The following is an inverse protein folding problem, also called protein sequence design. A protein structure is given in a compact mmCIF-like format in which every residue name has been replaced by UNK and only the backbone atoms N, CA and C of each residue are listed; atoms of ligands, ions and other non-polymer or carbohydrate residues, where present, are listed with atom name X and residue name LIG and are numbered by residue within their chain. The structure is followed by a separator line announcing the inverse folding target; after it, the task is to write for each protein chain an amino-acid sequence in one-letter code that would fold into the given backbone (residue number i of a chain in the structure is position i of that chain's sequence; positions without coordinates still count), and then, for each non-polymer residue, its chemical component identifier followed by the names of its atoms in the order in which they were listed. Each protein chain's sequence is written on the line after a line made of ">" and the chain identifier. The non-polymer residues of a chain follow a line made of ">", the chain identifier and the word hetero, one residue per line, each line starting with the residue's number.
data_IF_692137850486
#
_entry.id   IF_692137850486
#
_cell.length_a   1.000
_cell.length_b   1.000
_cell.length_c   1.000
_cell.angle_alpha   90.00
_cell.angle_beta   90.00
_cell.angle_gamma   90.00
#
_symmetry.space_group_name_H-M   'P 1'
#
loop_
_entity.id
_entity.type
_entity.pdbx_description
1 polymer ?
#
# COMPACT_ATOMS: atom_id res chain seq x y z
N UNK A 1 -8.13 -9.20 -53.12
CA UNK A 1 -7.14 -10.14 -52.29
C UNK A 1 -5.43 -9.15 -52.36
N UNK A 2 -5.13 -9.06 -53.38
CA UNK A 2 -4.09 -8.62 -53.26
C UNK A 2 -3.48 -7.25 -52.72
N UNK A 3 -4.69 -6.48 -53.11
CA UNK A 3 -4.28 -4.80 -52.51
C UNK A 3 -4.69 -4.80 -51.19
N UNK A 4 -5.81 -5.70 -50.81
CA UNK A 4 -5.91 -5.92 -48.61
C UNK A 4 -4.37 -6.70 -49.06
N UNK A 5 -3.76 -7.38 -48.93
CA UNK A 5 -2.30 -8.32 -48.40
C UNK A 5 -1.20 -6.67 -48.31
N UNK A 6 -1.78 -6.04 -49.39
CA UNK A 6 -0.26 -5.15 -49.40
C UNK A 6 -0.53 -3.71 -48.25
N UNK A 7 -2.26 -3.88 -48.24
CA UNK A 7 -1.88 -2.81 -46.81
C UNK A 7 -1.78 -2.96 -45.65
N UNK A 8 -2.18 -4.92 -45.51
CA UNK A 8 -1.86 -5.32 -44.16
C UNK A 8 -0.64 -5.38 -44.17
N UNK A 9 -0.15 -5.71 -44.98
CA UNK A 9 1.79 -5.05 -44.84
C UNK A 9 2.58 -4.58 -44.39
N UNK A 10 1.93 -3.31 -44.75
CA UNK A 10 2.39 -2.04 -45.06
C UNK A 10 2.40 -1.77 -43.26
N UNK A 11 0.67 -1.81 -42.82
CA UNK A 11 0.32 -1.66 -42.02
C UNK A 11 1.30 -2.48 -40.68
N UNK A 12 1.44 -3.36 -40.47
CA UNK A 12 2.24 -4.74 -39.86
C UNK A 12 3.93 -4.38 -39.95
N UNK A 13 4.47 -3.41 -41.05
CA UNK A 13 6.06 -2.88 -40.97
C UNK A 13 5.85 -1.41 -40.23
N UNK A 14 4.44 -1.08 -40.31
CA UNK A 14 4.49 0.42 -39.47
C UNK A 14 4.52 0.01 -37.49
N UNK A 15 3.71 -1.17 -37.54
CA UNK A 15 3.52 -1.38 -35.92
C UNK A 15 4.79 -1.93 -35.64
N UNK A 16 5.57 -2.90 -36.32
CA UNK A 16 7.30 -3.17 -35.70
C UNK A 16 8.07 -2.21 -36.10
N UNK A 17 7.89 -1.19 -36.98
CA UNK A 17 8.70 0.33 -36.97
C UNK A 17 8.46 1.07 -35.51
N UNK A 18 7.31 1.28 -35.20
CA UNK A 18 6.83 2.15 -34.03
C UNK A 18 7.05 1.34 -32.69
N UNK A 19 7.07 -0.11 -32.74
CA UNK A 19 7.23 -0.85 -31.76
C UNK A 19 8.67 -0.64 -31.50
N UNK A 20 9.83 -1.33 -32.41
CA UNK A 20 11.21 -1.08 -32.52
C UNK A 20 11.48 0.57 -31.76
N UNK A 21 10.75 1.35 -32.59
CA UNK A 21 11.27 2.76 -32.12
C UNK A 21 10.64 3.45 -30.14
N UNK A 22 10.10 2.67 -29.99
CA UNK A 22 9.19 2.64 -28.61
C UNK A 22 10.33 1.72 -27.71
N UNK A 23 11.08 0.43 -27.66
CA UNK A 23 12.02 -0.11 -27.49
C UNK A 23 13.07 0.19 -27.38
N UNK A 24 13.67 1.40 -28.14
CA UNK A 24 14.89 1.85 -28.47
C UNK A 24 14.76 3.16 -27.80
N UNK A 25 13.95 3.95 -28.00
CA UNK A 25 13.52 5.67 -26.85
C UNK A 25 12.89 5.05 -25.24
N UNK A 26 12.86 3.58 -24.91
CA UNK A 26 12.42 3.80 -23.69
C UNK A 26 13.22 2.95 -22.67
N UNK A 27 14.40 3.06 -23.60
CA UNK A 27 15.72 2.95 -22.54
C UNK A 27 16.36 3.66 -21.94
N UNK A 28 15.99 3.89 -20.44
CA UNK A 28 16.82 4.82 -19.65
C UNK A 28 17.72 3.90 -18.67
N UNK A 29 18.78 4.53 -18.32
CA UNK A 29 20.08 3.39 -17.07
C UNK A 29 20.51 4.82 -16.38
N UNK A 30 20.05 4.18 -15.36
CA UNK A 30 20.96 4.89 -14.07
C UNK A 30 22.77 5.40 -14.55
N UNK A 31 22.41 6.52 -14.64
CA UNK A 31 24.03 6.95 -14.77
C UNK A 31 24.54 7.39 -13.42
N UNK A 32 24.26 7.29 -12.26
CA UNK A 32 24.63 7.66 -10.94
C UNK A 32 24.45 6.66 -10.33
N UNK A 33 25.12 5.72 -9.65
CA UNK A 33 25.76 4.28 -8.40
C UNK A 33 25.12 4.53 -7.51
N UNK A 34 24.23 3.43 -7.28
CA UNK A 34 23.25 3.66 -6.05
C UNK A 34 23.89 3.90 -4.31
N UNK A 35 25.16 3.80 -4.59
CA UNK A 35 26.01 4.07 -3.57
C UNK A 35 25.81 5.51 -3.32
N UNK A 36 25.60 6.34 -4.32
CA UNK A 36 25.70 7.97 -3.94
C UNK A 36 24.21 8.28 -3.97
N UNK A 37 23.31 7.54 -4.42
CA UNK A 37 21.79 8.30 -3.99
C UNK A 37 20.83 8.47 -2.66
N UNK A 38 22.24 7.91 -1.69
CA UNK A 38 21.47 7.98 -0.63
C UNK A 38 22.92 8.48 0.51
N UNK A 39 22.19 8.78 1.78
CA UNK A 39 23.29 9.50 2.60
C UNK A 39 22.87 10.88 2.90
N UNK A 40 24.32 11.25 3.86
CA UNK A 40 23.66 12.69 4.08
C UNK A 40 24.16 13.99 3.13
N UNK A 41 24.78 13.82 1.88
CA UNK A 41 24.60 14.61 1.05
C UNK A 41 24.75 13.77 -0.42
N UNK A 42 23.08 13.40 -0.96
CA UNK A 42 23.46 12.30 -1.90
C UNK A 42 23.48 13.19 -3.21
N UNK A 43 23.91 12.01 -4.49
CA UNK A 43 23.86 13.03 -5.44
C UNK A 43 22.41 13.02 -6.00
N UNK A 44 22.07 14.08 -6.67
CA UNK A 44 20.48 13.88 -7.06
C UNK A 44 21.52 13.89 -8.83
N UNK A 45 20.91 13.05 -9.38
CA UNK A 45 20.95 13.11 -11.29
C UNK A 45 19.85 14.34 -11.36
N UNK A 46 20.27 14.96 -12.61
CA UNK A 46 19.44 16.35 -12.94
C UNK A 46 18.09 15.36 -13.54
N UNK A 47 16.93 15.48 -14.23
CA UNK A 47 15.43 14.95 -14.68
C UNK A 47 16.12 14.83 -16.05
N UNK A 48 15.58 13.29 -16.76
CA UNK A 48 15.89 13.74 -18.14
C UNK A 48 14.28 13.34 -18.96
N UNK A 49 14.26 14.76 -19.34
CA UNK A 49 12.84 14.97 -19.86
C UNK A 49 12.61 13.66 -21.05
N UNK A 50 12.09 12.72 -21.28
CA UNK A 50 11.85 12.10 -22.38
C UNK A 50 10.32 11.76 -23.30
N UNK A 51 10.14 11.73 -24.02
CA UNK A 51 8.66 11.89 -25.21
C UNK A 51 7.79 10.94 -24.46
N UNK A 52 8.59 10.11 -24.43
CA UNK A 52 8.01 8.18 -24.35
C UNK A 52 8.74 7.68 -22.90
N UNK A 53 7.63 8.02 -21.31
CA UNK A 53 8.34 7.54 -19.95
C UNK A 53 8.83 5.67 -19.96
N UNK A 54 9.86 5.88 -19.06
CA UNK A 54 10.43 4.59 -18.61
C UNK A 54 9.62 4.08 -17.51
N UNK A 55 9.04 2.89 -17.79
CA UNK A 55 8.36 2.28 -17.15
C UNK A 55 8.83 1.29 -16.52
N UNK A 56 9.42 0.87 -15.31
CA UNK A 56 9.86 -0.22 -15.40
C UNK A 56 8.90 -0.60 -13.46
N UNK A 57 8.19 -1.81 -13.81
CA UNK A 57 7.09 -2.26 -12.56
C UNK A 57 8.09 -2.87 -11.59
N UNK A 58 8.32 -3.15 -10.66
CA UNK A 58 9.29 -4.03 -9.85
C UNK A 58 7.83 -5.30 -10.28
N UNK A 59 8.61 -6.20 -10.17
CA UNK A 59 7.69 -7.42 -9.90
C UNK A 59 7.77 -8.00 -8.64
N UNK A 60 6.81 -7.80 -7.85
CA UNK A 60 6.71 -8.79 -6.60
C UNK A 60 6.89 -10.31 -6.07
N UNK A 61 8.06 -10.27 -5.57
CA UNK A 61 8.33 -12.05 -5.18
C UNK A 61 7.75 -12.32 -4.12
N UNK A 62 6.86 -13.04 -4.00
CA UNK A 62 6.55 -13.35 -2.48
C UNK A 62 7.78 -14.44 -1.70
N UNK A 63 7.98 -14.46 -0.58
CA UNK A 63 9.27 -15.06 0.13
C UNK A 63 8.83 -16.11 0.20
N UNK A 64 10.17 -17.30 -0.07
CA UNK A 64 9.52 -18.66 -0.18
C UNK A 64 9.46 -18.97 1.44
N UNK A 65 8.61 -20.27 1.36
CA UNK A 65 8.20 -20.95 2.96
C UNK A 65 9.35 -20.90 3.65
N UNK A 66 9.41 -20.38 5.03
CA UNK A 66 10.30 -20.70 6.04
C UNK A 66 11.49 -19.86 5.44
N UNK A 67 11.35 -18.72 4.56
CA UNK A 67 12.64 -17.59 3.95
C UNK A 67 12.77 -16.56 4.96
N UNK A 68 13.29 -16.41 6.07
CA UNK A 68 13.54 -14.51 6.71
C UNK A 68 14.44 -13.98 6.54
N UNK A 69 14.78 -12.54 6.29
CA UNK A 69 15.76 -11.78 6.05
C UNK A 69 16.65 -12.23 7.48
N UNK A 70 18.09 -12.31 6.68
CA UNK A 70 19.23 -12.04 7.52
C UNK A 70 19.02 -10.92 8.84
N UNK A 71 18.98 -10.82 9.93
CA UNK A 71 18.87 -10.24 11.07
C UNK A 71 20.09 -9.53 11.40
N UNK A 72 20.84 -7.99 11.61
CA UNK A 72 21.40 -7.47 12.60
C UNK A 72 22.37 -8.62 13.45
N UNK A 73 23.63 -8.09 13.76
CA UNK A 73 23.96 -8.84 14.82
C UNK A 73 23.38 -8.28 16.12
N UNK A 74 22.85 -9.28 16.95
CA UNK A 74 22.12 -9.33 18.14
C UNK A 74 20.91 -8.89 17.78
N UNK A 75 20.14 -9.21 16.80
CA UNK A 75 18.75 -9.09 16.37
C UNK A 75 18.46 -10.87 16.11
N UNK A 76 16.88 -10.93 16.30
CA UNK A 76 16.59 -11.90 15.16
C UNK A 76 14.80 -11.61 14.45
N UNK A 77 14.93 -12.24 13.84
CA UNK A 77 13.98 -11.74 12.83
C UNK A 77 13.41 -13.14 12.31
N UNK A 78 12.12 -13.24 12.84
CA UNK A 78 10.65 -13.79 13.05
C UNK A 78 9.44 -13.67 12.40
N UNK A 79 8.79 -14.37 11.68
CA UNK A 79 7.71 -14.12 11.00
C UNK A 79 6.34 -14.17 12.16
N UNK A 80 5.87 -12.77 12.40
CA UNK A 80 4.70 -12.71 13.43
C UNK A 80 3.37 -13.49 13.13
N UNK A 81 3.22 -12.92 11.98
CA UNK A 81 1.82 -13.75 11.58
C UNK A 81 2.32 -12.74 9.91
N UNK A 82 1.19 -14.21 8.97
CA UNK A 82 1.20 -14.32 7.96
C UNK A 82 -0.33 -14.13 7.06
N UNK A 83 -0.52 -14.38 5.83
CA UNK A 83 -1.75 -14.26 4.99
C UNK A 83 -2.62 -12.68 4.98
N UNK A 84 -1.67 -11.84 5.58
CA UNK A 84 -2.80 -10.54 5.73
C UNK A 84 -2.76 -9.76 4.33
N UNK A 85 -4.81 -9.60 4.20
CA UNK A 85 -4.93 -8.48 3.06
C UNK A 85 -4.33 -7.15 3.21
N UNK A 86 -3.56 -7.04 2.36
CA UNK A 86 -2.60 -5.24 2.22
C UNK A 86 -2.32 -4.63 3.20
N UNK A 87 -1.44 -5.48 4.09
CA UNK A 87 -1.22 -4.68 5.39
C UNK A 87 -0.70 -3.58 5.59
N UNK A 88 -1.17 -2.62 5.77
CA UNK A 88 -0.56 -0.76 5.43
C UNK A 88 0.08 -0.06 7.10
N UNK A 89 -0.63 -0.62 8.23
CA UNK A 89 -0.30 0.10 9.25
C UNK A 89 -0.06 -0.57 10.47
N UNK A 90 0.71 -0.35 11.60
CA UNK A 90 0.90 -1.52 12.95
C UNK A 90 0.49 -0.56 14.08
N UNK A 91 -0.05 -1.20 15.18
CA UNK A 91 -0.62 -0.37 16.25
C UNK A 91 -0.42 -1.63 17.29
N UNK A 92 0.53 -1.29 18.06
CA UNK A 92 1.15 -2.39 19.39
C UNK A 92 -0.13 -1.58 20.91
N UNK A 93 -1.24 -1.95 20.95
CA UNK A 93 -1.56 -2.05 22.58
C UNK A 93 -1.06 -2.23 23.71
N UNK A 94 -1.40 -1.68 24.85
CA UNK A 94 -1.04 -1.79 26.49
C UNK A 94 -0.62 -2.99 26.68
N UNK A 95 -1.11 -4.23 26.30
CA UNK A 95 -1.12 -5.87 26.44
C UNK A 95 -0.20 -6.24 25.65
N UNK A 96 0.34 -6.16 25.09
CA UNK A 96 0.77 -6.14 23.63
C UNK A 96 0.23 -7.09 22.14
N UNK A 97 -1.03 -6.87 22.41
CA UNK A 97 -2.00 -6.82 21.38
C UNK A 97 -1.23 -6.39 20.37
N UNK A 98 -1.39 -6.65 18.65
CA UNK A 98 -0.90 -6.21 17.90
C UNK A 98 -1.92 -6.04 16.54
N UNK A 99 -2.44 -4.90 16.31
CA UNK A 99 -3.50 -4.01 15.40
C UNK A 99 -2.50 -3.62 14.22
N UNK A 100 -3.92 -4.81 12.69
CA UNK A 100 -3.15 -4.09 11.54
C UNK A 100 -4.12 -3.43 11.06
N UNK A 101 -3.81 -2.62 10.22
CA UNK A 101 -5.19 -2.21 9.11
C UNK A 101 -4.24 -2.98 7.94
N UNK A 102 -5.34 -3.62 7.57
CA UNK A 102 -5.75 -4.40 6.40
C UNK A 102 -6.45 -3.72 5.32
N UNK A 103 -5.82 -3.12 4.30
CA UNK A 103 -6.56 -1.89 3.42
C UNK A 103 -6.16 -1.72 2.55
N UNK A 104 -6.86 -1.21 1.42
CA UNK A 104 -6.47 -0.34 -0.04
C UNK A 104 -6.99 0.79 -0.28
N UNK A 105 -6.81 1.54 -1.36
CA UNK A 105 -6.87 3.05 -1.72
C UNK A 105 -8.33 2.82 -1.89
N UNK A 106 -9.57 3.87 -1.52
CA UNK A 106 -10.54 4.01 -1.88
C UNK A 106 -11.15 3.77 -2.96
N UNK A 107 -12.21 3.27 -3.77
CA UNK A 107 -13.03 3.38 -5.30
C UNK A 107 -12.66 4.35 -5.62
N UNK A 108 -12.01 5.39 -6.79
CA UNK A 108 -12.18 5.97 -7.73
C UNK A 108 -13.21 6.45 -8.17
N UNK A 109 -13.82 7.34 -8.46
CA UNK A 109 -14.72 7.69 -9.30
C UNK A 109 -14.86 7.63 -10.35
N UNK A 110 -15.64 6.80 -11.60
CA UNK A 110 -15.83 6.79 -12.75
C UNK A 110 -15.62 8.43 -13.62
N UNK A 111 -13.74 8.08 -14.37
CA UNK A 111 -13.85 9.25 -14.81
C UNK A 111 -14.01 9.11 -16.31
N UNK A 112 -14.77 7.67 -17.14
CA UNK A 112 -14.71 7.64 -18.25
C UNK A 112 -13.74 6.91 -19.16
N UNK A 113 -13.79 6.66 -20.41
CA UNK A 113 -12.67 6.23 -21.40
C UNK A 113 -11.54 6.87 -21.18
N UNK A 114 -10.25 6.98 -20.96
CA UNK A 114 -9.31 7.32 -21.02
C UNK A 114 -8.71 6.41 -21.74
N UNK A 115 -7.67 6.74 -23.02
CA UNK A 115 -6.55 5.74 -23.38
C UNK A 115 -5.26 5.63 -22.60
N UNK A 116 -4.93 7.13 -21.47
CA UNK A 116 -3.95 7.09 -20.59
C UNK A 116 -4.22 6.42 -19.46
N UNK A 117 -5.58 6.36 -19.05
CA UNK A 117 -6.69 5.25 -17.91
C UNK A 117 -6.07 3.78 -18.45
N UNK A 118 -6.32 3.80 -19.56
CA UNK A 118 -5.86 1.99 -20.13
C UNK A 118 -4.49 1.65 -19.99
N UNK A 119 -3.82 2.11 -20.05
CA UNK A 119 -2.40 2.03 -19.79
C UNK A 119 -2.02 1.84 -19.00
N UNK A 120 -2.52 3.03 -17.99
CA UNK A 120 -2.09 2.99 -16.60
C UNK A 120 -2.52 2.02 -15.37
N UNK A 121 -3.72 1.42 -15.91
CA UNK A 121 -4.23 0.04 -15.40
C UNK A 121 -3.24 -1.47 -15.54
N UNK A 122 -2.98 -1.24 -17.14
CA UNK A 122 -2.41 -2.51 -17.19
C UNK A 122 -1.30 -2.65 -16.77
N UNK A 123 -0.62 -1.22 -16.21
CA UNK A 123 0.47 -1.20 -15.56
C UNK A 123 0.46 -1.41 -13.72
N UNK A 124 -0.17 -0.77 -13.57
CA UNK A 124 -0.57 -0.89 -12.00
C UNK A 124 -1.59 -2.16 -11.68
N UNK A 125 -2.10 -3.00 -12.50
CA UNK A 125 -2.42 -4.62 -12.20
C UNK A 125 -1.11 -5.65 -12.10
N UNK A 126 -0.16 -4.91 -12.82
CA UNK A 126 1.25 -6.00 -12.44
C UNK A 126 1.54 -5.67 -10.92
N UNK A 127 1.69 -3.98 -10.43
CA UNK A 127 2.14 -3.90 -9.07
C UNK A 127 0.93 -4.23 -8.02
N UNK A 128 0.18 -5.10 -8.26
CA UNK A 128 -1.02 -5.32 -7.23
C UNK A 128 -1.98 -4.37 -6.36
N UNK A 129 -2.08 -3.31 -7.19
CA UNK A 129 -2.85 -2.36 -6.81
C UNK A 129 -4.01 -1.95 -7.14
N UNK A 130 -4.62 -3.01 -7.55
CA UNK A 130 -6.07 -3.15 -8.11
C UNK A 130 -7.15 -3.61 -6.85
N UNK A 131 -6.54 -4.38 -6.01
CA UNK A 131 -7.72 -5.08 -4.90
C UNK A 131 -8.58 -3.94 -4.59
N UNK A 132 -9.48 -4.58 -4.23
CA UNK A 132 -10.46 -3.94 -3.12
C UNK A 132 -9.86 -4.02 -1.53
N UNK A 133 -10.05 -2.88 -1.19
CA UNK A 133 -9.90 -2.36 0.47
C UNK A 133 -10.61 -3.66 1.21
N UNK A 134 -9.94 -4.43 1.77
CA UNK A 134 -10.17 -5.12 3.01
C UNK A 134 -10.81 -4.46 4.23
N UNK A 135 -10.83 -3.50 4.42
CA UNK A 135 -11.44 -2.21 5.54
C UNK A 135 -12.02 -2.86 6.59
N UNK A 136 -10.53 -3.47 7.00
CA UNK A 136 -10.89 -3.38 8.82
C UNK A 136 -9.38 -3.88 9.65
N UNK A 137 -9.35 -3.72 10.56
CA UNK A 137 -8.40 -4.09 12.15
C UNK A 137 -8.35 -5.41 12.33
N UNK A 138 -7.35 -5.73 12.14
CA UNK A 138 -7.16 -7.58 12.32
C UNK A 138 -6.20 -7.20 13.76
N UNK A 139 -6.55 -8.16 14.74
CA UNK A 139 -6.23 -7.99 15.96
C UNK A 139 -5.17 -9.72 16.27
N UNK A 140 -3.86 -9.38 16.19
CA UNK A 140 -2.79 -10.29 16.34
C UNK A 140 -2.35 -10.36 17.87
N UNK A 141 -2.38 -11.60 18.45
CA UNK A 141 -2.13 -12.23 19.76
C UNK A 141 -1.31 -13.05 19.78
N UNK A 142 -0.10 -12.99 20.73
CA UNK A 142 0.90 -13.68 20.83
C UNK A 142 0.53 -13.80 22.46
N UNK A 143 0.23 -15.06 22.87
CA UNK A 143 -0.16 -15.20 24.29
C UNK A 143 1.18 -15.93 24.94
N UNK A 144 2.58 -16.53 24.48
CA UNK A 144 3.25 -16.95 24.95
C UNK A 144 4.41 -16.34 24.92
N UNK A 145 5.03 -15.14 24.31
CA UNK A 145 5.64 -14.62 23.89
C UNK A 145 7.08 -14.82 23.12
N UNK A 146 6.99 -15.96 21.99
CA UNK A 146 7.23 -16.23 21.26
C UNK A 146 7.67 -15.74 19.83
N UNK A 147 7.07 -14.75 19.84
CA UNK A 147 7.09 -13.83 18.74
C UNK A 147 6.24 -14.58 17.74
N UNK A 148 5.40 -15.04 18.04
CA UNK A 148 4.45 -15.72 17.28
C UNK A 148 2.97 -15.56 17.29
N UNK A 149 2.08 -14.68 16.44
CA UNK A 149 0.65 -14.51 17.08
C UNK A 149 -0.14 -15.72 16.67
N UNK A 150 -0.34 -16.75 17.81
CA UNK A 150 -1.41 -17.88 18.07
C UNK A 150 -2.41 -17.25 17.34
N UNK A 151 -3.18 -16.48 17.30
CA UNK A 151 -4.49 -15.74 17.43
C UNK A 151 -4.57 -14.81 16.34
N UNK A 152 -5.39 -14.75 15.37
CA UNK A 152 -5.70 -13.67 14.27
C UNK A 152 -7.27 -13.53 14.48
N UNK A 153 -7.91 -12.39 15.18
CA UNK A 153 -9.64 -11.86 14.64
C UNK A 153 -9.53 -10.46 13.66
N UNK A 154 -10.75 -10.48 13.38
CA UNK A 154 -11.28 -9.12 12.88
C UNK A 154 -11.46 -8.32 14.00
N UNK A 155 -10.97 -7.47 14.74
CA UNK A 155 -11.39 -6.36 15.73
C UNK A 155 -12.46 -5.56 15.31
N UNK A 156 -12.29 -4.84 13.80
CA UNK A 156 -13.28 -4.21 13.55
C UNK A 156 -13.37 -3.88 12.20
N UNK A 157 -14.20 -4.25 11.60
CA UNK A 157 -14.85 -4.18 10.18
C UNK A 157 -15.48 -2.98 9.48
N UNK A 158 -15.72 -3.58 8.18
CA UNK A 158 -16.68 -2.11 7.79
C UNK A 158 -16.34 -0.59 7.46
N UNK A 159 -14.84 -0.34 7.75
CA UNK A 159 -14.18 0.86 7.60
C UNK A 159 -14.11 1.59 6.61
N UNK A 160 -13.54 2.58 6.27
CA UNK A 160 -13.27 3.38 4.83
C UNK A 160 -11.84 3.17 4.70
N UNK A 161 -11.17 2.15 4.46
CA UNK A 161 -9.94 2.81 4.05
C UNK A 161 -8.64 2.54 4.75
N UNK A 162 -8.97 2.17 5.92
CA UNK A 162 -8.20 2.50 7.61
C UNK A 162 -6.59 2.62 7.19
N UNK A 163 -5.96 3.76 8.21
CA UNK A 163 -4.44 3.39 8.06
C UNK A 163 -4.03 3.90 9.76
N UNK A 164 -3.71 5.16 10.06
CA UNK A 164 -3.42 5.33 11.50
C UNK A 164 -4.40 4.44 12.79
N UNK A 165 -3.58 4.67 13.56
CA UNK A 165 -4.46 3.89 14.59
C UNK A 165 -3.81 4.31 15.98
N UNK A 166 -4.61 4.63 17.47
CA UNK A 166 -3.93 5.20 18.45
C UNK A 166 -5.12 4.77 19.30
N UNK A 167 -4.73 4.07 20.68
CA UNK A 167 -5.53 4.29 21.91
C UNK A 167 -5.47 5.06 22.50
N UNK A 168 -6.51 5.88 23.19
CA UNK A 168 -6.46 6.98 24.44
C UNK A 168 -7.66 7.08 25.13
N UNK A 169 -7.46 6.66 26.21
CA UNK A 169 -8.64 7.04 27.35
C UNK A 169 -9.89 5.60 26.92
N UNK A 170 -9.06 4.75 26.38
CA UNK A 170 -10.30 3.67 26.76
C UNK A 170 -11.38 3.99 25.14
N UNK A 171 -10.49 4.52 24.23
CA UNK A 171 -10.92 4.96 22.74
C UNK A 171 -10.32 4.35 21.74
N UNK A 172 -10.53 3.46 20.69
CA UNK A 172 -9.82 3.27 19.81
C UNK A 172 -10.04 4.41 18.96
N UNK A 173 -8.99 5.52 18.04
CA UNK A 173 -9.29 6.17 17.03
C UNK A 173 -8.49 5.50 16.01
N UNK A 174 -9.38 5.55 15.05
CA UNK A 174 -8.94 5.27 13.47
C UNK A 174 -8.74 5.94 12.53
N UNK A 175 -7.96 6.46 11.82
CA UNK A 175 -7.84 7.00 10.98
C UNK A 175 -8.56 6.47 9.19
N UNK A 176 -9.65 6.78 9.03
CA UNK A 176 -10.23 6.35 7.65
C UNK A 176 -9.68 7.50 6.46
N UNK A 177 -9.66 7.15 5.75
CA UNK A 177 -9.68 7.94 4.27
C UNK A 177 -10.53 9.74 4.40
N UNK A 178 -11.45 9.23 5.38
CA UNK A 178 -12.52 10.36 4.74
C UNK A 178 -12.78 10.93 6.11
N UNK A 179 -12.37 10.24 7.39
CA UNK A 179 -12.87 10.55 8.77
C UNK A 179 -11.64 9.89 10.33
N UNK A 180 -12.16 10.74 11.10
CA UNK A 180 -11.62 10.19 11.81
C UNK A 180 -12.57 9.20 13.10
N UNK A 181 -12.26 8.61 13.06
CA UNK A 181 -13.28 7.81 13.78
C UNK A 181 -12.68 7.00 15.38
N UNK A 182 -13.31 6.51 15.93
CA UNK A 182 -13.58 6.35 17.68
C UNK A 182 -14.34 5.16 17.67
N UNK A 183 -14.12 4.39 18.45
CA UNK A 183 -14.58 3.06 19.26
C UNK A 183 -14.25 2.70 20.61
N UNK A 184 -15.28 2.14 21.65
CA UNK A 184 -15.18 1.77 22.90
C UNK A 184 -14.03 0.67 23.02
N UNK A 185 -12.97 0.61 23.62
CA UNK A 185 -12.30 -0.46 23.39
C UNK A 185 -11.22 -0.48 25.05
N UNK A 186 -11.97 -2.30 25.39
CA UNK A 186 -11.12 -2.76 26.62
C UNK A 186 -9.92 -3.55 26.57
N UNK A 187 -9.10 -3.73 27.24
CA UNK A 187 -7.86 -4.70 26.83
C UNK A 187 -8.23 -6.61 27.05
N UNK A 188 -7.97 -6.94 26.06
CA UNK A 188 -8.52 -8.10 25.78
C UNK A 188 -9.82 -8.14 24.76
N UNK A 189 -10.69 -6.86 24.63
CA UNK A 189 -11.46 -7.12 23.68
C UNK A 189 -10.73 -7.98 22.42
N UNK A 190 -11.30 -9.04 21.77
CA UNK A 190 -11.37 -10.05 20.05
C UNK A 190 -11.95 -8.86 19.40
N UNK A 191 -13.14 -8.69 19.21
CA UNK A 191 -13.96 -7.85 18.59
C UNK A 191 -14.30 -6.71 19.22
N UNK A 192 -15.12 -5.66 18.09
CA UNK A 192 -15.40 -4.29 18.76
C UNK A 192 -16.96 -4.35 18.11
N UNK A 193 -18.03 -4.57 18.41
CA UNK A 193 -19.50 -4.49 17.46
C UNK A 193 -19.87 -3.21 17.80
N UNK A 194 -19.62 -2.45 19.08
CA UNK A 194 -20.41 -0.68 19.07
C UNK A 194 -19.95 -0.21 17.90
N UNK A 195 -21.46 0.92 17.67
CA UNK A 195 -20.94 1.71 16.57
C UNK A 195 -19.49 2.56 16.80
N UNK A 196 -19.70 3.23 15.27
CA UNK A 196 -18.17 4.52 15.57
C UNK A 196 -18.56 5.42 16.03
N UNK A 197 -17.99 6.26 16.78
CA UNK A 197 -18.44 7.53 17.10
C UNK A 197 -17.30 8.55 15.96
N UNK A 198 -17.89 9.19 15.28
CA UNK A 198 -17.57 10.30 14.21
C UNK A 198 -16.68 11.38 15.02
N UNK A 199 -15.55 11.37 15.30
CA UNK A 199 -14.55 12.75 15.54
C UNK A 199 -14.25 13.82 14.63
N UNK A 200 -14.32 14.17 13.25
CA UNK A 200 -13.74 14.75 12.49
C UNK A 200 -13.67 13.83 11.13
N UNK A 201 -14.94 15.06 10.22
CA UNK A 201 -14.11 14.91 8.69
C UNK A 201 -12.54 14.94 8.01
N UNK A 202 -12.51 14.57 7.01
CA UNK A 202 -10.79 14.16 6.78
C UNK A 202 -11.58 15.32 5.05
N UNK A 203 -10.13 15.45 4.21
CA UNK A 203 -10.31 15.64 3.01
C UNK A 203 -10.57 14.33 2.00
N UNK A 204 -11.23 14.02 1.55
CA UNK A 204 -11.81 13.06 1.11
C UNK A 204 -12.09 12.54 -0.39
N UNK A 205 -12.31 13.75 -1.28
CA UNK A 205 -12.18 14.04 -2.32
C UNK A 205 -11.55 13.40 -3.46
N UNK A 206 -10.62 14.54 -3.73
CA UNK A 206 -9.66 14.01 -5.01
C UNK A 206 -8.51 13.16 -4.19
N UNK A 207 -8.34 11.66 -3.82
CA UNK A 207 -7.47 11.30 -2.94
C UNK A 207 -6.55 10.16 -3.58
N UNK A 208 -5.76 11.65 -4.38
CA UNK A 208 -4.46 10.58 -4.52
C UNK A 208 -3.47 10.06 -3.30
N UNK A 209 -3.48 10.45 -2.44
CA UNK A 209 -3.07 10.36 -1.03
C UNK A 209 -4.03 10.28 0.01
N UNK A 210 -4.25 8.96 -0.15
CA UNK A 210 -5.86 8.66 0.83
C UNK A 210 -5.33 8.21 2.36
N UNK A 211 -3.61 7.67 2.56
CA UNK A 211 -3.59 7.43 3.78
C UNK A 211 -3.55 8.75 4.26
N UNK A 212 -4.19 8.27 5.62
CA UNK A 212 -4.39 9.34 6.77
C UNK A 212 -3.99 8.60 8.39
N UNK A 213 -3.09 9.23 9.05
CA UNK A 213 -2.67 8.82 10.34
C UNK A 213 -3.10 9.85 11.67
N UNK A 214 -2.93 9.16 12.72
CA UNK A 214 -3.46 9.48 13.97
C UNK A 214 -2.83 9.15 15.01
N UNK A 215 -1.96 9.65 16.05
CA UNK A 215 -0.97 9.92 17.10
C UNK A 215 -1.71 10.56 18.51
N UNK A 216 -1.57 10.21 19.67
CA UNK A 216 -2.11 10.35 21.22
C UNK A 216 -0.86 11.55 21.21
N UNK A 217 -0.91 12.68 21.69
CA UNK A 217 0.25 13.90 22.22
C UNK A 217 0.95 13.03 23.51
N UNK A 218 2.36 13.26 23.71
CA UNK A 218 2.84 11.97 24.87
C UNK A 218 2.26 12.61 26.50
N UNK A 219 1.15 13.87 26.29
CA UNK A 219 0.13 13.85 27.46
C UNK A 219 -0.96 13.61 27.40
N UNK A 220 -1.12 12.97 26.50
CA UNK A 220 -2.94 12.57 26.29
C UNK A 220 -3.47 13.30 26.07
N UNK A 221 -3.47 14.68 25.91
CA UNK A 221 -4.03 16.20 25.76
C UNK A 221 -4.70 16.17 24.26
N UNK A 222 -4.00 15.55 23.32
CA UNK A 222 -4.59 16.25 22.21
C UNK A 222 -4.39 14.54 20.78
N UNK A 223 -5.25 14.60 19.91
CA UNK A 223 -5.03 13.53 18.75
C UNK A 223 -3.92 14.13 17.42
#
# INVERSE_FOLDING_TARGET
>A
MRKILGVLLVIVAFVIIAGAGLFFFSREQATVPIEQTYGPNPTLAEPNPTWIPTVHVAEATPWPQGKMPVAAKGFAVNEFAGGLDHPRWLHVLPNGDVLVAESNAPPKPDEGFSIRGWFMKLFQSRAGAEVRSANRISLLRDENGDGVAETRTVLLSSLFSPFGMTLLDGKLYVANADAVVAFPYRDGDAEITAPSEKIVDLPAGRNHHWTKDVIASPDGTKL
#
